data_IF_063200960266
#
_entry.id   IF_063200960266
#
_cell.length_a   1.000
_cell.length_b   1.000
_cell.length_c   1.000
_cell.angle_alpha   90.00
_cell.angle_beta   90.00
_cell.angle_gamma   90.00
#
_symmetry.space_group_name_H-M   'P 1'
#
loop_
_entity.id
_entity.type
_entity.pdbx_description
1 polymer ?
#
# COMPACT_ATOMS: atom_id res chain seq x y z
N UNK A 1 1.67 -16.42 -8.36
CA UNK A 1 1.63 -15.73 -9.91
C UNK A 1 1.15 -14.47 -9.08
N UNK A 2 1.53 -13.39 -10.31
CA UNK A 2 1.39 -11.76 -9.67
C UNK A 2 0.06 -11.64 -9.44
N UNK A 3 -1.16 -12.32 -10.51
CA UNK A 3 -2.55 -11.79 -10.12
C UNK A 3 -3.33 -12.58 -8.73
N UNK A 4 -2.64 -13.13 -8.08
CA UNK A 4 -3.01 -13.90 -6.92
C UNK A 4 -2.58 -12.75 -5.60
N UNK A 5 -1.75 -12.28 -5.58
CA UNK A 5 -0.99 -11.18 -5.07
C UNK A 5 -2.04 -9.92 -5.06
N UNK A 6 -2.74 -9.67 -6.33
CA UNK A 6 -3.65 -8.43 -6.51
C UNK A 6 -5.10 -9.05 -5.89
N UNK A 7 -5.17 -10.64 -5.94
CA UNK A 7 -6.81 -11.18 -5.46
C UNK A 7 -6.77 -10.15 -3.82
N UNK A 8 -5.54 -10.11 -2.79
CA UNK A 8 -5.95 -10.06 -1.58
C UNK A 8 -5.84 -8.11 -1.38
N UNK A 9 -6.05 -7.32 -2.73
CA UNK A 9 -6.11 -6.18 -2.65
C UNK A 9 -4.94 -5.13 -3.19
N UNK A 10 -5.45 -4.13 -3.07
CA UNK A 10 -4.17 -2.83 -3.66
C UNK A 10 -2.68 -3.08 -3.47
N UNK A 11 -1.77 -3.34 -4.42
CA UNK A 11 -0.30 -3.78 -3.96
C UNK A 11 0.50 -2.66 -5.09
N UNK A 12 1.34 -2.42 -3.97
CA UNK A 12 2.68 -1.09 -4.63
C UNK A 12 3.59 -2.30 -5.98
N UNK A 13 4.38 -1.83 -6.90
CA UNK A 13 4.95 -2.67 -7.63
C UNK A 13 6.39 -3.15 -7.01
N UNK A 14 6.73 -2.24 -5.97
CA UNK A 14 8.08 -3.32 -4.93
C UNK A 14 7.21 -4.65 -4.31
N UNK A 15 6.36 -4.22 -3.80
CA UNK A 15 6.25 -5.56 -2.89
C UNK A 15 5.52 -6.67 -4.32
N UNK A 16 5.21 -6.44 -5.45
CA UNK A 16 5.04 -7.28 -6.20
C UNK A 16 6.25 -8.04 -6.37
N UNK A 17 7.06 -7.35 -6.70
CA UNK A 17 8.32 -7.44 -7.05
C UNK A 17 9.31 -8.02 -5.58
N UNK A 18 9.17 -8.27 -4.51
CA UNK A 18 9.62 -8.48 -3.33
C UNK A 18 8.74 -10.20 -3.08
N UNK A 19 7.61 -10.33 -3.32
CA UNK A 19 7.09 -11.71 -3.26
C UNK A 19 6.84 -12.66 -4.27
N UNK A 20 6.82 -11.85 -5.80
CA UNK A 20 7.06 -12.81 -6.97
C UNK A 20 8.54 -13.33 -7.23
N UNK A 21 9.75 -12.93 -6.74
CA UNK A 21 11.05 -12.56 -7.07
C UNK A 21 11.53 -12.13 -8.63
N UNK A 22 10.28 -11.37 -9.02
CA UNK A 22 10.44 -11.63 -11.01
C UNK A 22 11.52 -10.27 -10.84
N UNK A 23 12.38 -9.86 -11.89
CA UNK A 23 13.16 -9.09 -12.03
C UNK A 23 12.19 -7.72 -12.55
N UNK A 24 12.56 -6.15 -12.14
CA UNK A 24 12.07 -5.11 -12.22
C UNK A 24 11.02 -5.22 -14.15
N UNK A 25 12.17 -5.58 -15.12
CA UNK A 25 11.94 -5.67 -16.49
C UNK A 25 10.71 -6.38 -17.07
N UNK A 26 11.06 -7.61 -16.61
CA UNK A 26 9.86 -8.34 -16.33
C UNK A 26 8.67 -8.50 -15.74
N UNK A 27 8.53 -7.71 -15.02
CA UNK A 27 7.55 -7.38 -14.05
C UNK A 27 7.05 -6.17 -14.88
N UNK A 28 7.61 -5.26 -15.62
CA UNK A 28 7.09 -4.15 -15.56
C UNK A 28 6.22 -4.73 -16.86
N UNK A 29 7.04 -5.43 -17.92
CA UNK A 29 6.29 -6.03 -19.24
C UNK A 29 4.80 -6.62 -18.79
N UNK A 30 5.04 -7.87 -17.52
CA UNK A 30 4.04 -8.42 -17.33
C UNK A 30 2.72 -7.56 -16.99
N UNK A 31 2.75 -6.66 -16.29
CA UNK A 31 1.87 -5.38 -15.67
C UNK A 31 1.36 -4.34 -16.94
N UNK A 32 2.16 -4.35 -17.78
CA UNK A 32 2.03 -3.37 -19.35
C UNK A 32 1.10 -4.55 -19.96
N UNK A 33 0.92 -6.10 -20.14
CA UNK A 33 0.17 -6.72 -20.75
C UNK A 33 -1.08 -6.93 -19.72
N UNK A 34 -1.01 -6.93 -18.72
CA UNK A 34 -2.20 -7.35 -17.81
C UNK A 34 -3.09 -5.75 -17.99
N UNK A 35 -2.45 -4.66 -18.01
CA UNK A 35 -2.84 -3.46 -18.14
C UNK A 35 -3.96 -3.27 -19.58
N UNK A 36 -2.97 -3.72 -20.71
CA UNK A 36 -4.11 -3.89 -22.15
C UNK A 36 -4.86 -4.89 -21.81
N UNK A 37 -4.83 -5.90 -21.37
CA UNK A 37 -6.04 -6.75 -21.28
C UNK A 37 -7.15 -6.76 -20.22
N UNK A 38 -6.93 -5.72 -19.93
CA UNK A 38 -8.18 -4.61 -18.69
C UNK A 38 -8.34 -5.45 -17.50
N UNK A 39 -7.55 -6.54 -17.33
CA UNK A 39 -7.42 -7.10 -15.93
C UNK A 39 -6.88 -6.76 -14.59
N UNK A 40 -5.53 -5.40 -15.03
CA UNK A 40 -5.57 -4.61 -13.74
C UNK A 40 -5.92 -3.08 -14.08
N UNK A 41 -6.06 -2.21 -12.76
CA UNK A 41 -6.06 -0.54 -13.01
C UNK A 41 -4.90 -0.14 -12.16
N UNK A 42 -4.21 0.61 -12.33
CA UNK A 42 -3.30 1.24 -11.83
C UNK A 42 -3.68 2.72 -11.12
N UNK A 43 -3.32 2.96 -10.03
CA UNK A 43 -3.48 4.29 -9.13
C UNK A 43 -2.03 5.01 -8.54
N UNK A 44 -1.47 6.06 -9.20
CA UNK A 44 -0.26 6.64 -8.91
C UNK A 44 -0.74 7.41 -7.63
N UNK A 45 0.32 6.80 -6.78
CA UNK A 45 0.31 8.02 -5.47
C UNK A 45 1.46 8.48 -5.11
N UNK A 46 1.56 9.61 -4.92
CA UNK A 46 2.94 10.81 -5.10
C UNK A 46 4.29 9.93 -6.30
N UNK A 47 5.18 8.57 -5.17
CA UNK A 47 6.19 8.38 -6.09
C UNK A 47 5.84 7.11 -6.13
N UNK A 48 4.81 6.29 -5.99
CA UNK A 48 4.58 5.29 -5.84
C UNK A 48 3.10 4.62 -6.77
N UNK A 49 3.34 3.35 -7.66
CA UNK A 49 2.14 3.36 -8.47
C UNK A 49 1.65 1.83 -7.58
N UNK A 50 0.43 2.07 -7.58
CA UNK A 50 -0.30 0.79 -7.06
C UNK A 50 -0.87 0.22 -8.18
N UNK A 51 -1.19 -1.14 -8.06
CA UNK A 51 -2.14 -2.34 -9.16
C UNK A 51 -3.30 -2.82 -8.01
N UNK A 52 -3.95 -2.60 -9.12
CA UNK A 52 -5.30 -3.61 -8.55
C UNK A 52 -5.88 -4.35 -9.22
N UNK A 53 -7.15 -5.41 -8.73
CA UNK A 53 -7.90 -5.97 -10.19
C UNK A 53 -8.73 -5.10 -10.51
N UNK A 54 -9.26 -5.21 -11.48
CA UNK A 54 -9.77 -4.25 -12.32
C UNK A 54 -11.08 -3.67 -11.90
N UNK A 55 -12.05 -5.00 -11.94
CA UNK A 55 -13.17 -5.43 -11.57
C UNK A 55 -13.51 -7.21 -10.86
N UNK A 56 -14.37 -6.86 -10.21
CA UNK A 56 -14.95 -8.79 -9.71
C UNK A 56 -15.21 -9.53 -10.88
N UNK A 57 -15.39 -9.51 -11.86
CA UNK A 57 -15.23 -10.52 -12.86
C UNK A 57 -13.88 -10.72 -13.24
N UNK A 58 -12.81 -9.86 -13.28
CA UNK A 58 -11.58 -10.30 -13.32
C UNK A 58 -11.09 -10.91 -11.91
N UNK A 59 -11.36 -10.61 -11.02
CA UNK A 59 -11.39 -11.54 -9.82
C UNK A 59 -11.73 -12.76 -9.76
N UNK A 60 -12.80 -13.03 -10.23
CA UNK A 60 -13.67 -14.25 -10.61
C UNK A 60 -12.35 -15.58 -11.78
N UNK A 61 -12.17 -14.62 -12.66
CA UNK A 61 -11.02 -15.33 -13.97
C UNK A 61 -9.40 -15.47 -12.91
N UNK A 62 -9.02 -14.70 -12.22
CA UNK A 62 -8.54 -14.93 -11.26
C UNK A 62 -8.39 -16.16 -10.64
N UNK A 63 -9.36 -16.02 -9.61
CA UNK A 63 -9.69 -17.25 -9.02
C UNK A 63 -10.45 -18.41 -9.54
N UNK A 64 -10.29 -18.68 -10.78
CA UNK A 64 -10.53 -19.49 -11.65
C UNK A 64 -9.31 -19.63 -12.25
N UNK A 65 -8.98 -19.75 -12.31
CA UNK A 65 -7.47 -19.72 -13.17
C UNK A 65 -6.66 -20.57 -11.93
N UNK A 66 -6.56 -19.61 -10.70
CA UNK A 66 -5.65 -20.34 -9.28
C UNK A 66 -6.68 -22.19 -9.08
N UNK A 67 -7.86 -22.11 -9.19
CA UNK A 67 -8.83 -23.20 -8.86
C UNK A 67 -7.68 -24.54 -10.48
N UNK A 68 -7.92 -23.96 -11.52
CA UNK A 68 -7.65 -24.81 -12.16
C UNK A 68 -5.72 -25.14 -12.64
N UNK A 69 -4.78 -24.06 -12.10
CA UNK A 69 -3.22 -24.29 -12.05
C UNK A 69 -2.88 -24.16 -10.65
N UNK A 70 -3.77 -23.52 -9.30
CA UNK A 70 -2.63 -23.25 -8.49
C UNK A 70 -2.77 -24.56 -7.62
N UNK A 71 -3.40 -25.71 -7.54
CA UNK A 71 -2.82 -26.71 -6.69
C UNK A 71 -1.40 -27.15 -7.25
N UNK A 72 -0.79 -26.96 -8.12
CA UNK A 72 0.86 -26.80 -7.68
C UNK A 72 1.67 -26.12 -6.99
N UNK A 73 1.08 -24.70 -6.49
CA UNK A 73 1.63 -23.44 -5.89
C UNK A 73 1.21 -23.35 -4.45
N UNK A 74 0.23 -24.17 -3.57
CA UNK A 74 -0.04 -23.82 -2.32
C UNK A 74 0.94 -24.08 -0.96
N UNK A 75 2.22 -24.24 -1.31
CA UNK A 75 3.07 -24.37 -0.09
C UNK A 75 3.98 -22.55 0.31
N UNK A 76 3.34 -22.03 -0.07
CA UNK A 76 3.86 -20.50 0.23
C UNK A 76 2.79 -19.28 0.59
N UNK A 77 1.68 -19.29 1.69
CA UNK A 77 1.52 -18.12 1.98
C UNK A 77 0.78 -18.26 3.68
N UNK A 78 1.51 -19.16 5.06
CA UNK A 78 1.62 -18.29 6.17
C UNK A 78 2.08 -17.03 6.13
N UNK A 79 0.93 -16.80 6.59
CA UNK A 79 1.48 -14.99 7.57
C UNK A 79 1.74 -13.63 6.93
N UNK A 80 0.57 -12.85 6.54
CA UNK A 80 0.64 -11.46 6.27
C UNK A 80 1.10 -10.99 8.04
N UNK A 81 1.60 -10.20 7.86
CA UNK A 81 1.56 -8.72 9.11
C UNK A 81 0.97 -8.05 8.09
N UNK A 82 -0.08 -7.48 8.92
CA UNK A 82 -0.54 -5.96 8.85
C UNK A 82 0.67 -5.00 9.28
N UNK A 83 1.27 -4.12 7.54
CA UNK A 83 1.91 -2.88 8.28
C UNK A 83 1.11 -1.31 8.89
N UNK A 84 1.62 -1.31 9.99
CA UNK A 84 0.71 -0.52 10.63
C UNK A 84 1.00 0.91 10.05
N UNK A 85 0.24 2.06 9.80
CA UNK A 85 0.58 3.26 9.45
C UNK A 85 2.01 3.83 10.27
N UNK A 86 3.03 3.83 9.61
CA UNK A 86 4.28 4.81 9.87
C UNK A 86 3.61 6.26 9.86
N UNK A 87 3.31 6.68 11.29
CA UNK A 87 3.56 8.00 11.06
C UNK A 87 4.36 8.91 11.73
N UNK A 88 5.18 9.21 11.10
CA UNK A 88 6.39 9.59 11.39
C UNK A 88 6.73 10.90 12.07
N UNK A 89 7.27 11.39 13.26
CA UNK A 89 8.03 12.52 14.20
C UNK A 89 8.59 13.52 13.41
N UNK A 90 8.27 14.34 13.63
CA UNK A 90 8.90 16.17 14.18
C UNK A 90 8.78 17.27 12.47
N UNK A 91 8.41 18.47 12.70
CA UNK A 91 9.29 18.85 14.02
C UNK A 91 8.56 20.17 14.00
N UNK A 92 8.07 21.47 14.84
CA UNK A 92 8.66 22.00 15.58
C UNK A 92 8.01 23.26 14.78
N UNK A 93 7.84 24.37 15.34
CA UNK A 93 7.79 25.96 15.24
C UNK A 93 6.75 26.67 16.45
N UNK A 94 7.36 27.46 16.95
CA UNK A 94 6.35 28.85 18.12
C UNK A 94 5.95 28.68 18.91
N UNK A 95 6.99 28.90 20.31
CA UNK A 95 6.69 29.63 21.61
C UNK A 95 5.99 30.69 21.17
N UNK A 96 4.82 31.54 21.99
CA UNK A 96 4.84 33.21 22.16
C UNK A 96 4.38 32.96 23.44
N UNK A 97 4.49 33.35 24.39
CA UNK A 97 4.22 34.21 25.97
C UNK A 97 2.74 35.11 25.37
N UNK A 98 1.89 35.27 25.88
CA UNK A 98 1.07 35.94 26.05
C UNK A 98 0.56 36.05 27.27
N UNK A 99 0.60 36.67 28.36
CA UNK A 99 -0.48 37.01 29.66
C UNK A 99 0.55 38.87 30.31
N UNK A 100 -0.02 39.71 29.67
CA UNK A 100 0.20 40.75 30.47
C UNK A 100 -1.11 40.53 31.44
N UNK A 101 -0.82 40.52 32.99
CA UNK A 101 -1.93 40.68 34.18
C UNK A 101 -1.57 40.75 35.31
N UNK A 102 -1.68 42.68 34.83
CA UNK A 102 -1.26 43.24 36.25
C UNK A 102 -2.44 42.93 36.86
N UNK A 103 -1.50 42.92 38.71
CA UNK A 103 -2.47 42.87 40.10
C UNK A 103 -1.46 43.50 41.21
N UNK A 104 -1.70 44.08 41.31
CA UNK A 104 -0.76 45.25 41.95
C UNK A 104 -1.18 44.52 43.59
N UNK A 105 -0.28 44.14 44.48
CA UNK A 105 -0.74 43.92 46.38
C UNK A 105 0.08 44.50 46.46
N UNK A 106 -0.60 45.56 47.19
CA UNK A 106 0.17 46.48 48.43
C UNK A 106 -1.01 46.40 49.22
N UNK A 107 -0.62 46.32 50.72
CA UNK A 107 -0.77 46.19 52.40
C UNK A 107 -1.15 45.62 52.88
N UNK A 108 0.10 45.75 53.53
CA UNK A 108 -0.25 46.15 55.60
C UNK A 108 0.24 44.59 56.35
N UNK A 109 1.11 45.18 57.23
CA UNK A 109 1.58 43.65 58.40
C UNK A 109 2.84 44.15 58.51
#
# INVERSE_FOLDING_TARGET
>A
MILSYLLGGERQVADIEAATGVTQPALSQQLAELRRAELVKTRREAKQVHYRLADDAAAMCVRTLEAIFGADDLAVHEAAPASRPSRARGASAATRPQNIGAAVFARVG
#
